data_IF_386592222180
#
_entry.id   IF_386592222180
#
_cell.length_a   1.000
_cell.length_b   1.000
_cell.length_c   1.000
_cell.angle_alpha   90.00
_cell.angle_beta   90.00
_cell.angle_gamma   90.00
#
_symmetry.space_group_name_H-M   'P 1'
#
loop_
_entity.id
_entity.type
_entity.pdbx_description
1 polymer ?
#
# COMPACT_ATOMS: atom_id res chain seq x y z
N UNK A 1 -16.56 -20.13 -9.43
CA UNK A 1 -16.43 -19.43 -7.83
C UNK A 1 -15.51 -19.14 -7.71
N UNK A 2 -14.89 -18.11 -7.00
CA UNK A 2 -13.66 -17.90 -6.85
C UNK A 2 -14.09 -18.31 -4.95
N UNK A 3 -13.51 -19.45 -4.48
CA UNK A 3 -13.63 -19.16 -2.85
C UNK A 3 -12.23 -18.21 -2.46
N UNK A 4 -12.18 -17.19 -2.55
CA UNK A 4 -11.31 -16.13 -1.59
C UNK A 4 -12.21 -16.36 -0.67
N UNK A 5 -11.23 -17.11 0.08
CA UNK A 5 -11.38 -17.01 1.90
C UNK A 5 -11.03 -15.74 2.44
N UNK A 6 -12.12 -15.28 3.15
CA UNK A 6 -12.13 -14.40 4.12
C UNK A 6 -10.77 -13.60 4.38
N UNK A 7 -9.59 -14.47 5.07
CA UNK A 7 -8.72 -14.62 5.36
C UNK A 7 -7.68 -13.77 4.22
N UNK A 8 -7.89 -14.17 3.34
CA UNK A 8 -6.99 -13.61 2.29
C UNK A 8 -7.67 -12.38 1.77
N UNK A 9 -8.80 -12.00 1.76
CA UNK A 9 -9.47 -10.21 2.10
C UNK A 9 -8.49 -9.77 2.56
N UNK A 10 -8.92 -10.20 4.26
CA UNK A 10 -8.64 -9.38 5.53
C UNK A 10 -6.85 -9.46 5.72
N UNK A 11 -6.10 -9.73 5.28
CA UNK A 11 -4.54 -10.02 4.75
C UNK A 11 -5.00 -8.53 3.74
N UNK A 12 -5.43 -9.04 2.35
CA UNK A 12 -5.31 -7.33 1.21
C UNK A 12 -5.47 -6.03 2.42
N UNK A 13 -6.66 -5.99 2.93
CA UNK A 13 -6.98 -5.03 3.66
C UNK A 13 -5.93 -4.39 4.79
N UNK A 14 -5.49 -5.31 5.04
CA UNK A 14 -4.28 -5.10 6.56
C UNK A 14 -3.49 -4.63 5.54
N UNK A 15 -2.90 -4.94 4.20
CA UNK A 15 -2.14 -4.55 3.29
C UNK A 15 -1.77 -3.43 2.51
N UNK A 16 -3.17 -2.98 1.67
CA UNK A 16 -3.36 -1.76 1.55
C UNK A 16 -5.07 -1.54 1.40
N UNK A 17 -5.35 0.52 1.08
CA UNK A 17 -6.35 0.85 1.01
C UNK A 17 -6.73 1.79 -0.12
N UNK A 18 -7.58 2.30 -0.35
CA UNK A 18 -8.48 2.06 -1.84
C UNK A 18 -7.31 3.72 -1.53
N UNK A 19 -7.35 4.30 -1.28
CA UNK A 19 -6.54 5.77 -1.52
C UNK A 19 -4.78 5.87 -1.44
N UNK A 20 -4.48 4.18 -0.74
CA UNK A 20 -2.82 4.32 -1.41
C UNK A 20 -2.52 4.17 -2.53
N UNK A 21 -1.18 4.95 -2.75
CA UNK A 21 -0.23 4.79 -3.77
C UNK A 21 0.69 3.81 -3.65
N UNK A 22 0.85 2.84 -4.67
CA UNK A 22 1.51 0.93 -4.80
C UNK A 22 2.40 1.81 -5.76
N UNK A 23 3.47 0.86 -5.49
CA UNK A 23 4.54 0.87 -6.42
C UNK A 23 4.45 -1.07 -6.67
N UNK A 24 3.94 -1.35 -7.98
CA UNK A 24 4.03 -2.90 -8.39
C UNK A 24 4.81 -3.16 -10.02
N UNK A 25 5.03 -4.39 -9.98
CA UNK A 25 5.38 -4.90 -10.88
C UNK A 25 4.53 -5.53 -11.94
N UNK A 26 4.59 -5.41 -13.07
CA UNK A 26 3.32 -6.17 -13.90
C UNK A 26 3.88 -7.41 -14.22
N UNK A 27 3.51 -8.43 -14.44
CA UNK A 27 3.65 -10.06 -14.58
C UNK A 27 2.94 -10.33 -15.56
N UNK A 28 2.00 -10.06 -15.96
CA UNK A 28 1.27 -10.85 -16.88
C UNK A 28 0.34 -9.42 -17.41
N UNK A 29 0.08 -9.37 -19.10
CA UNK A 29 -1.48 -8.50 -19.50
C UNK A 29 -1.75 -9.55 -20.34
N UNK A 30 -3.05 -9.37 -19.84
CA UNK A 30 -4.31 -10.19 -20.62
C UNK A 30 -5.23 -9.62 -21.00
N UNK A 31 -5.16 -9.02 -22.37
CA UNK A 31 -6.76 -7.80 -22.77
C UNK A 31 -5.94 -6.99 -22.25
N UNK A 32 -7.53 -6.43 -21.28
CA UNK A 32 -7.50 -4.98 -20.73
C UNK A 32 -7.02 -5.10 -18.97
N UNK A 33 -6.71 -6.48 -19.05
CA UNK A 33 -6.16 -6.84 -17.40
C UNK A 33 -4.42 -7.22 -17.02
N UNK A 34 -4.43 -6.32 -15.78
CA UNK A 34 -2.79 -6.10 -15.62
C UNK A 34 -2.69 -7.20 -14.35
N UNK A 35 -1.98 -8.38 -14.24
CA UNK A 35 -1.62 -9.11 -13.20
C UNK A 35 -0.32 -8.24 -12.65
N UNK A 36 -0.45 -7.87 -11.46
CA UNK A 36 0.05 -7.01 -10.58
C UNK A 36 0.93 -8.18 -9.59
N UNK A 37 2.09 -8.06 -8.76
CA UNK A 37 2.78 -7.86 -8.02
C UNK A 37 3.32 -7.29 -7.20
N UNK A 38 3.60 -8.00 -5.74
CA UNK A 38 4.29 -6.64 -5.00
C UNK A 38 5.01 -7.60 -3.64
N UNK A 39 5.33 -8.79 -4.38
CA UNK A 39 5.81 -9.23 -3.58
C UNK A 39 7.50 -9.08 -3.15
N UNK A 40 8.38 -8.05 -4.14
CA UNK A 40 9.71 -7.59 -3.91
C UNK A 40 9.61 -6.53 -2.72
N UNK A 41 10.66 -6.73 -2.05
CA UNK A 41 10.98 -5.23 -0.91
C UNK A 41 10.79 -3.96 -1.44
N UNK A 42 11.18 -3.70 -2.15
CA UNK A 42 11.14 -1.95 -2.73
C UNK A 42 9.42 -2.38 -3.46
N UNK A 43 9.00 -3.09 -3.57
CA UNK A 43 6.92 -3.08 -4.25
C UNK A 43 6.74 -3.11 -2.51
N UNK A 44 5.35 -2.13 -3.20
CA UNK A 44 4.13 -1.97 -1.97
C UNK A 44 3.69 -0.61 -2.08
N UNK A 45 3.12 0.14 -0.84
CA UNK A 45 3.08 0.77 -0.15
C UNK A 45 3.80 1.96 -0.63
N UNK A 46 4.32 3.44 -1.44
CA UNK A 46 4.86 4.45 -1.64
C UNK A 46 4.46 5.37 -0.61
N UNK A 47 3.10 5.50 -0.81
CA UNK A 47 1.89 6.99 0.09
C UNK A 47 1.16 6.89 0.39
N UNK A 48 0.69 7.60 1.26
CA UNK A 48 -0.67 6.86 2.85
C UNK A 48 -0.64 7.68 3.24
N UNK A 49 -2.09 7.97 2.78
CA UNK A 49 -2.92 8.80 4.21
C UNK A 49 -3.88 8.15 4.88
N UNK A 50 -3.68 9.10 6.30
CA UNK A 50 -4.45 9.08 7.50
C UNK A 50 -6.06 8.33 7.28
N UNK A 51 -6.39 7.10 7.81
CA UNK A 51 -7.72 6.72 7.49
C UNK A 51 -8.82 7.56 8.00
N UNK A 52 -8.36 8.08 9.18
CA UNK A 52 -9.03 8.99 10.01
C UNK A 52 -9.31 10.42 9.72
N UNK A 53 -7.89 10.94 9.21
CA UNK A 53 -8.10 12.45 9.12
C UNK A 53 -7.31 12.98 7.57
N UNK A 54 -6.84 12.25 6.65
CA UNK A 54 -6.61 12.81 5.67
C UNK A 54 -5.31 13.27 5.64
N UNK A 55 -4.29 12.96 7.03
CA UNK A 55 -3.26 13.74 7.28
C UNK A 55 -1.82 12.26 6.64
N UNK A 56 -0.74 13.06 6.03
CA UNK A 56 -0.09 11.93 5.23
C UNK A 56 0.78 11.28 6.38
N UNK A 57 0.70 9.88 6.20
CA UNK A 57 1.43 8.94 7.44
C UNK A 57 2.97 9.06 7.21
N UNK A 58 3.43 8.98 8.42
CA UNK A 58 4.87 8.17 8.59
C UNK A 58 5.27 7.19 8.69
N UNK A 59 6.19 6.32 8.42
CA UNK A 59 6.59 5.27 8.30
C UNK A 59 7.70 4.91 9.50
N UNK A 60 6.85 4.47 10.91
CA UNK A 60 7.45 4.41 12.29
C UNK A 60 8.49 2.23 12.45
N UNK A 61 8.15 1.55 11.31
CA UNK A 61 8.46 0.34 11.39
C UNK A 61 8.49 -0.43 9.74
N UNK A 62 8.77 -1.88 9.95
CA UNK A 62 8.87 -1.92 8.76
C UNK A 62 7.51 -2.39 7.87
N UNK A 63 6.26 -2.66 8.45
CA UNK A 63 4.84 -2.25 8.33
C UNK A 63 4.22 -1.55 8.92
N UNK A 64 4.20 -0.46 9.90
CA UNK A 64 3.39 -0.01 10.42
C UNK A 64 4.23 1.74 9.92
N UNK A 65 2.88 2.42 10.00
CA UNK A 65 2.08 3.68 9.57
C UNK A 65 1.83 4.32 10.96
N UNK A 66 2.34 5.47 11.03
CA UNK A 66 1.54 6.44 12.28
C UNK A 66 1.68 7.76 11.54
N UNK A 67 -0.12 8.36 12.01
CA UNK A 67 -0.36 9.93 11.66
C UNK A 67 -0.20 10.24 13.06
N UNK A 68 1.12 11.59 12.55
CA UNK A 68 1.25 12.20 13.46
C UNK A 68 0.39 13.53 13.87
N UNK A 69 -0.64 13.57 13.47
CA UNK A 69 -1.63 14.53 13.65
C UNK A 69 -2.81 14.10 14.89
N UNK A 70 -3.39 12.63 14.28
CA UNK A 70 -4.26 12.05 15.56
C UNK A 70 -3.62 10.87 16.41
N UNK A 71 -2.48 10.34 16.18
CA UNK A 71 -2.10 9.40 16.81
C UNK A 71 -2.00 7.93 15.99
N UNK A 72 -3.23 7.90 14.92
CA UNK A 72 -3.44 6.39 14.37
C UNK A 72 -2.68 5.80 13.75
N UNK A 73 -2.94 4.21 14.14
CA UNK A 73 -1.51 3.44 13.53
C UNK A 73 -2.22 2.59 12.63
N UNK A 74 -1.56 2.62 11.54
CA UNK A 74 -1.85 1.55 10.76
C UNK A 74 -0.82 0.53 9.72
N UNK A 75 -1.24 -0.96 9.81
CA UNK A 75 -0.60 -1.62 9.00
C UNK A 75 -0.64 -1.64 7.80
N UNK A 76 0.30 -1.40 6.74
CA UNK A 76 0.38 -1.52 5.26
C UNK A 76 1.68 -2.63 5.01
N UNK A 77 1.24 -2.78 3.64
CA UNK A 77 2.78 -3.45 2.77
C UNK A 77 3.87 -2.53 2.23
N UNK A 78 4.56 -2.07 2.71
CA UNK A 78 5.26 -0.63 2.72
C UNK A 78 6.73 -0.90 1.79
N UNK A 79 7.05 -0.11 0.95
CA UNK A 79 7.80 -0.18 0.07
C UNK A 79 9.11 -0.03 0.86
N UNK A 80 10.07 -0.13 0.63
CA UNK A 80 11.50 0.39 1.05
C UNK A 80 11.68 1.72 1.41
N UNK A 81 11.39 2.08 -0.15
CA UNK A 81 11.48 3.77 -0.05
C UNK A 81 9.96 4.56 -0.28
N UNK A 82 9.45 4.19 1.09
CA UNK A 82 8.07 4.86 1.07
C UNK A 82 9.07 6.25 1.52
N UNK A 83 7.23 6.82 0.65
CA UNK A 83 8.42 8.96 0.75
C UNK A 83 9.20 9.01 -0.37
N UNK A 84 9.91 7.94 -0.18
CA UNK A 84 11.23 8.63 -0.86
C UNK A 84 11.86 8.07 -2.32
N UNK A 85 10.35 8.61 -3.11
CA UNK A 85 10.13 8.29 -4.45
C UNK A 85 10.91 9.31 -5.28
N UNK A 86 11.57 9.12 -6.59
CA UNK A 86 12.29 10.17 -7.05
C UNK A 86 11.15 10.77 -8.19
N UNK A 87 10.26 10.39 -8.51
CA UNK A 87 9.23 10.77 -9.36
C UNK A 87 8.13 11.74 -8.59
N UNK A 88 7.79 12.95 -9.14
CA UNK A 88 6.92 13.81 -8.44
C UNK A 88 5.67 12.92 -8.10
N UNK A 89 4.82 12.83 -7.58
CA UNK A 89 3.88 12.33 -7.08
C UNK A 89 3.04 13.45 -7.38
N UNK A 90 2.33 13.48 -8.33
CA UNK A 90 1.41 14.34 -8.88
C UNK A 90 -0.20 14.00 -8.40
N UNK A 91 -0.74 14.50 -7.61
CA UNK A 91 -2.03 14.13 -7.11
C UNK A 91 -2.60 15.24 -7.59
#
# INVERSE_FOLDING_TARGET
MSQISDRYVEKIQEAFQITDIIRARVIKQKYNEYDLSTSEKNLGVIYADCVICGTPLVKISYNKLRCERCGNQESRKIANDYRNVDQPLRF
#
